data_IF_459091184009
#
_entry.id   IF_459091184009
#
_cell.length_a   1.000
_cell.length_b   1.000
_cell.length_c   1.000
_cell.angle_alpha   90.00
_cell.angle_beta   90.00
_cell.angle_gamma   90.00
#
_symmetry.space_group_name_H-M   'P 1'
#
loop_
_entity.id
_entity.type
_entity.pdbx_description
1 polymer ?
#
# COMPACT_ATOMS: atom_id res chain seq x y z
N UNK A 1 0.53 12.25 -18.74
CA UNK A 1 -0.30 11.87 -17.17
C UNK A 1 0.33 12.95 -15.94
N UNK A 2 0.19 13.90 -15.28
CA UNK A 2 0.97 14.25 -14.32
C UNK A 2 1.52 13.69 -13.29
N UNK A 3 2.51 13.63 -13.52
CA UNK A 3 3.03 12.62 -12.37
C UNK A 3 3.28 13.35 -11.01
N UNK A 4 1.83 12.72 -10.87
CA UNK A 4 1.64 13.43 -9.32
C UNK A 4 2.59 13.23 -8.33
N UNK A 5 3.73 12.36 -8.33
CA UNK A 5 4.46 12.67 -7.03
C UNK A 5 5.19 13.77 -7.42
N UNK A 6 5.80 13.66 -8.46
CA UNK A 6 6.65 15.11 -8.70
C UNK A 6 6.14 16.41 -8.12
N UNK A 7 4.68 16.48 -8.67
CA UNK A 7 4.19 17.81 -7.77
C UNK A 7 4.09 17.79 -6.37
N UNK A 8 4.47 16.76 -5.77
CA UNK A 8 4.42 16.65 -4.33
C UNK A 8 5.65 16.87 -3.75
N UNK A 9 7.12 16.68 -4.32
CA UNK A 9 8.11 17.11 -4.16
C UNK A 9 8.69 18.00 -4.58
N UNK A 10 7.69 19.00 -5.41
CA UNK A 10 8.00 20.73 -5.59
C UNK A 10 7.16 21.74 -4.46
N UNK A 11 6.31 20.82 -3.93
CA UNK A 11 6.09 21.92 -3.12
C UNK A 11 6.61 22.29 -1.88
N UNK A 12 6.64 23.59 -1.86
CA UNK A 12 7.78 24.25 -0.41
C UNK A 12 7.19 24.20 0.77
N UNK A 13 5.89 23.40 1.16
CA UNK A 13 5.00 23.04 2.22
C UNK A 13 5.50 21.44 2.44
N UNK A 14 5.51 20.60 3.86
CA UNK A 14 5.17 19.00 3.83
C UNK A 14 3.65 18.63 3.51
N UNK A 15 3.83 17.84 2.90
CA UNK A 15 2.64 17.32 2.70
C UNK A 15 2.42 16.11 2.95
N UNK A 16 1.38 15.88 3.90
CA UNK A 16 0.72 14.79 4.60
C UNK A 16 0.00 13.47 3.40
N UNK A 17 0.89 12.25 3.02
CA UNK A 17 0.74 11.64 2.25
C UNK A 17 0.70 10.36 3.21
N UNK A 18 -0.39 9.37 2.43
CA UNK A 18 0.06 8.22 3.11
C UNK A 18 0.39 6.80 2.25
N UNK A 19 0.97 6.14 2.66
CA UNK A 19 1.48 4.94 2.22
C UNK A 19 0.85 3.45 3.08
N UNK A 20 -0.41 2.98 2.79
CA UNK A 20 -1.11 2.03 3.86
C UNK A 20 -1.37 0.59 2.47
N UNK A 21 -1.53 -0.12 3.63
CA UNK A 21 -2.17 -1.71 2.87
C UNK A 21 -1.68 -2.63 4.02
N UNK A 22 -2.33 -4.42 3.57
CA UNK A 22 -2.37 -5.29 3.97
C UNK A 22 -0.46 -5.84 4.33
N UNK A 23 -0.33 -6.32 5.34
CA UNK A 23 1.24 -6.71 5.42
C UNK A 23 1.90 -7.49 4.62
N UNK A 24 1.14 -8.61 3.96
CA UNK A 24 1.39 -9.50 3.09
C UNK A 24 0.14 -9.26 1.90
N UNK A 25 0.05 -9.86 0.87
CA UNK A 25 -0.86 -10.53 -0.09
C UNK A 25 -1.21 -12.11 0.70
N UNK A 26 -2.13 -12.15 0.46
CA UNK A 26 -2.94 -13.10 0.45
C UNK A 26 -4.00 -13.49 -1.09
N UNK A 27 -4.69 -13.26 -1.96
CA UNK A 27 -4.66 -13.33 -2.82
C UNK A 27 -5.46 -12.04 -3.50
N UNK A 28 -5.43 -12.14 -4.87
CA UNK A 28 -5.58 -10.90 -5.86
C UNK A 28 -6.95 -10.48 -5.18
N UNK A 29 -8.21 -10.51 -5.46
CA UNK A 29 -9.10 -10.45 -4.72
C UNK A 29 -8.87 -9.78 -3.54
N UNK A 30 -8.99 -10.06 -2.23
CA UNK A 30 -9.21 -9.58 -1.12
C UNK A 30 -8.22 -8.34 -1.42
N UNK A 31 -7.05 -8.25 -2.20
CA UNK A 31 -5.61 -7.13 -2.37
C UNK A 31 -6.28 -6.58 -3.04
N UNK A 32 -7.12 -6.80 -4.12
CA UNK A 32 -7.83 -5.41 -4.97
C UNK A 32 -8.53 -4.72 -4.25
N UNK A 33 -10.00 -5.33 -3.37
CA UNK A 33 -10.94 -5.20 -2.59
C UNK A 33 -10.31 -3.39 -1.77
N UNK A 34 -9.23 -4.24 -0.79
CA UNK A 34 -8.45 -3.74 0.33
C UNK A 34 -8.03 -2.04 -0.56
N UNK A 35 -7.47 -2.32 -1.64
CA UNK A 35 -6.95 -1.11 -2.48
C UNK A 35 -7.51 -0.25 -2.67
N UNK A 36 -8.83 -0.47 -3.21
CA UNK A 36 -9.96 0.20 -3.78
C UNK A 36 -10.78 0.59 -2.97
N UNK A 37 -10.51 0.04 -1.78
CA UNK A 37 -11.65 0.85 -0.40
C UNK A 37 -10.69 2.06 0.10
N UNK A 38 -8.98 1.98 -0.08
CA UNK A 38 -8.28 2.70 0.37
C UNK A 38 -8.08 3.62 -0.18
N UNK A 39 -8.35 3.48 -1.73
CA UNK A 39 -8.64 4.69 -2.66
C UNK A 39 -9.40 5.48 -2.61
N UNK A 40 -10.95 4.67 -2.42
CA UNK A 40 -11.63 5.62 -1.95
C UNK A 40 -11.54 6.71 -1.29
N UNK A 41 -11.30 6.56 0.22
CA UNK A 41 -11.61 7.13 1.45
C UNK A 41 -10.38 7.98 1.38
N UNK A 42 -8.90 7.54 0.60
CA UNK A 42 -8.24 8.41 0.65
C UNK A 42 -8.38 9.60 -0.53
N UNK A 43 -9.13 9.16 -1.99
CA UNK A 43 -9.38 10.41 -2.87
C UNK A 43 -10.81 11.00 -2.14
N UNK A 44 -11.63 10.73 -1.38
CA UNK A 44 -12.59 11.61 -0.56
C UNK A 44 -11.93 12.97 0.27
N UNK A 45 -10.59 12.38 1.14
CA UNK A 45 -9.61 13.02 1.79
C UNK A 45 -9.27 13.83 1.48
N UNK A 46 -8.89 14.24 -0.09
CA UNK A 46 -7.92 14.63 -0.87
C UNK A 46 -6.23 14.34 -0.40
N UNK A 47 -6.33 12.91 0.02
CA UNK A 47 -4.96 12.43 0.52
C UNK A 47 -4.31 11.84 -0.62
N UNK A 48 -2.85 12.14 -0.89
CA UNK A 48 -2.14 11.49 -1.53
C UNK A 48 -1.92 10.02 -1.49
N UNK A 49 -1.95 8.75 -1.95
CA UNK A 49 -1.97 7.71 -1.42
C UNK A 49 -0.96 6.80 -2.03
N UNK A 50 -0.65 5.60 -1.47
CA UNK A 50 0.46 4.74 -2.05
C UNK A 50 -0.29 3.32 -1.48
N UNK A 51 -0.88 2.36 -2.29
CA UNK A 51 -1.23 1.38 -1.70
C UNK A 51 0.13 0.40 -1.88
N UNK A 52 0.11 -0.45 -0.46
CA UNK A 52 1.29 -1.34 -0.34
C UNK A 52 1.07 -2.56 0.40
N UNK A 53 1.44 -4.04 -0.47
CA UNK A 53 1.39 -5.30 0.07
C UNK A 53 2.99 -5.70 -0.16
N UNK A 54 3.21 -6.29 0.62
CA UNK A 54 4.26 -7.98 0.62
C UNK A 54 3.76 -8.82 -0.09
N UNK A 55 4.47 -9.88 -1.41
CA UNK A 55 4.34 -11.37 -1.42
C UNK A 55 5.09 -11.78 -0.67
N UNK A 56 6.02 -11.58 0.08
CA UNK A 56 6.62 -12.12 0.99
C UNK A 56 7.05 -11.14 2.66
N UNK A 57 7.05 -11.91 3.73
CA UNK A 57 7.24 -11.04 4.89
C UNK A 57 8.76 -12.14 5.30
N UNK A 58 9.75 -11.50 5.12
CA UNK A 58 11.08 -11.85 5.36
C UNK A 58 11.25 -12.12 7.02
N UNK A 59 10.87 -10.89 8.17
CA UNK A 59 10.79 -10.54 9.56
C UNK A 59 9.89 -12.03 10.03
N UNK A 60 10.48 -13.01 10.61
CA UNK A 60 9.35 -13.94 11.30
C UNK A 60 10.07 -14.08 12.53
N UNK A 61 9.06 -14.09 13.49
CA UNK A 61 8.97 -14.57 14.97
C UNK A 61 9.20 -16.39 15.15
N UNK A 62 8.44 -16.80 14.20
CA UNK A 62 8.24 -18.53 14.11
C UNK A 62 8.43 -18.73 12.59
N UNK A 63 9.24 -19.58 12.54
CA UNK A 63 9.20 -20.35 11.19
C UNK A 63 8.19 -21.45 10.43
N UNK A 64 6.79 -21.33 11.75
CA UNK A 64 5.93 -22.04 10.60
C UNK A 64 4.63 -21.19 10.13
N UNK A 65 5.18 -19.44 10.43
CA UNK A 65 3.72 -18.53 10.16
C UNK A 65 4.00 -18.56 8.86
N UNK A 66 2.46 -17.86 8.04
CA UNK A 66 2.39 -17.77 7.01
C UNK A 66 3.26 -16.58 6.26
N UNK A 67 3.26 -16.82 4.75
CA UNK A 67 4.78 -15.60 4.71
C UNK A 67 3.94 -14.91 3.37
N UNK A 68 3.36 -15.59 3.15
CA UNK A 68 2.50 -14.68 1.22
C UNK A 68 2.58 -15.78 0.28
N UNK A 69 2.12 -15.81 -0.84
CA UNK A 69 2.07 -16.83 -2.22
C UNK A 69 3.32 -17.07 -2.55
N UNK A 70 4.58 -15.94 -2.49
CA UNK A 70 5.85 -15.98 -2.80
C UNK A 70 6.72 -16.84 -2.83
N UNK A 71 6.42 -17.92 -1.77
CA UNK A 71 7.52 -19.19 -2.02
C UNK A 71 6.96 -20.37 -1.31
N UNK A 72 6.07 -21.05 -1.84
CA UNK A 72 6.22 -22.12 -1.64
C UNK A 72 7.14 -23.65 -2.11
#
# INVERSE_FOLDING_TARGET
>A
MDNFFLNLIEKPEPVFFLIAGPCVIENHETTFLVANHLKKITAQLGIPFIFKASFDKANRTSIHSFRGPGFD
#
